data_IF_894250429316
#
_entry.id   IF_894250429316
#
_cell.length_a   1.000
_cell.length_b   1.000
_cell.length_c   1.000
_cell.angle_alpha   90.00
_cell.angle_beta   90.00
_cell.angle_gamma   90.00
#
_symmetry.space_group_name_H-M   'P 1'
#
loop_
_entity.id
_entity.type
_entity.pdbx_description
1 polymer ?
2 non-polymer ?
3 non-polymer ?
4 non-polymer ?
5 non-polymer ?
6 non-polymer ?
7 water ?
#
# COMPACT_ATOMS: atom_id res chain seq x y z
N UNK A 2 -21.69 0.04 -17.06
CA UNK A 2 -22.64 -1.10 -17.17
C UNK A 2 -21.96 -2.25 -17.90
N UNK A 3 -22.27 -2.43 -19.20
CA UNK A 3 -21.86 -3.60 -19.94
C UNK A 3 -20.35 -3.59 -20.17
N UNK A 4 -19.83 -2.46 -20.64
CA UNK A 4 -18.41 -2.31 -20.91
C UNK A 4 -17.60 -2.50 -19.63
N UNK A 5 -18.00 -1.82 -18.55
CA UNK A 5 -17.31 -1.94 -17.28
C UNK A 5 -17.35 -3.37 -16.76
N UNK A 6 -18.49 -4.06 -16.93
CA UNK A 6 -18.62 -5.45 -16.48
C UNK A 6 -17.69 -6.36 -17.29
N UNK A 7 -17.57 -6.08 -18.59
CA UNK A 7 -16.71 -6.86 -19.47
C UNK A 7 -15.25 -6.73 -19.02
N UNK A 8 -14.84 -5.50 -18.65
CA UNK A 8 -13.48 -5.27 -18.17
C UNK A 8 -13.25 -6.09 -16.91
N UNK A 9 -14.19 -6.03 -15.97
CA UNK A 9 -14.04 -6.72 -14.70
C UNK A 9 -13.90 -8.22 -14.91
N UNK A 10 -14.61 -8.76 -15.91
CA UNK A 10 -14.53 -10.18 -16.20
C UNK A 10 -13.10 -10.53 -16.59
N UNK A 11 -12.51 -9.66 -17.43
CA UNK A 11 -11.16 -9.79 -17.94
C UNK A 11 -10.12 -9.75 -16.82
N UNK A 12 -10.40 -9.00 -15.75
CA UNK A 12 -9.45 -8.75 -14.68
C UNK A 12 -9.49 -9.83 -13.60
N UNK A 13 -10.47 -10.75 -13.67
CA UNK A 13 -10.64 -11.74 -12.61
C UNK A 13 -9.39 -12.60 -12.52
N UNK A 14 -9.07 -13.03 -11.29
CA UNK A 14 -7.97 -13.96 -11.04
C UNK A 14 -8.48 -15.40 -11.23
N UNK A 15 -7.62 -16.25 -11.78
CA UNK A 15 -7.89 -17.68 -11.89
C UNK A 15 -7.71 -18.35 -10.53
N UNK A 16 -8.68 -19.20 -10.16
CA UNK A 16 -8.62 -19.93 -8.90
C UNK A 16 -7.38 -20.85 -8.86
N UNK A 17 -6.93 -21.34 -10.02
CA UNK A 17 -5.78 -22.23 -10.08
C UNK A 17 -4.49 -21.48 -9.73
N UNK A 18 -4.30 -20.29 -10.32
CA UNK A 18 -3.06 -19.56 -10.21
C UNK A 18 -2.89 -19.03 -8.77
N UNK A 19 -4.02 -18.63 -8.18
CA UNK A 19 -4.08 -18.25 -6.77
C UNK A 19 -3.50 -19.38 -5.90
N UNK A 20 -3.90 -20.62 -6.19
CA UNK A 20 -3.51 -21.77 -5.37
C UNK A 20 -2.02 -22.06 -5.49
N UNK A 21 -1.51 -22.06 -6.73
CA UNK A 21 -0.11 -22.36 -6.99
C UNK A 21 0.77 -21.22 -6.48
N UNK A 22 0.37 -19.99 -6.78
CA UNK A 22 1.12 -18.81 -6.35
C UNK A 22 1.26 -18.81 -4.82
N UNK A 23 0.17 -19.16 -4.13
CA UNK A 23 0.16 -19.11 -2.67
C UNK A 23 1.26 -20.01 -2.12
N UNK A 24 1.34 -21.25 -2.63
CA UNK A 24 2.30 -22.24 -2.16
C UNK A 24 3.75 -21.83 -2.43
N UNK A 25 3.99 -21.23 -3.61
CA UNK A 25 5.32 -20.77 -3.97
C UNK A 25 5.75 -19.67 -3.00
N UNK A 26 4.85 -18.71 -2.74
CA UNK A 26 5.15 -17.62 -1.82
C UNK A 26 5.40 -18.21 -0.44
N UNK A 27 4.53 -19.10 0.03
CA UNK A 27 4.65 -19.64 1.38
C UNK A 27 6.04 -20.26 1.58
N UNK A 28 6.48 -21.08 0.62
CA UNK A 28 7.78 -21.73 0.70
C UNK A 28 8.92 -20.75 0.90
N UNK A 29 8.95 -19.70 0.06
CA UNK A 29 10.01 -18.72 0.09
C UNK A 29 9.96 -17.96 1.42
N UNK A 30 8.78 -17.43 1.74
CA UNK A 30 8.59 -16.62 2.94
C UNK A 30 8.94 -17.43 4.20
N UNK A 31 8.51 -18.70 4.27
CA UNK A 31 8.76 -19.52 5.45
C UNK A 31 10.26 -19.73 5.64
N UNK A 32 10.98 -19.98 4.55
CA UNK A 32 12.43 -20.17 4.59
C UNK A 32 13.11 -18.94 5.20
N UNK A 33 12.77 -17.75 4.70
CA UNK A 33 13.46 -16.53 5.04
C UNK A 33 13.19 -16.13 6.49
N UNK A 34 11.95 -16.35 6.94
CA UNK A 34 11.58 -16.09 8.32
C UNK A 34 12.38 -16.97 9.27
N UNK A 35 12.54 -18.25 8.90
CA UNK A 35 13.30 -19.21 9.68
C UNK A 35 14.75 -18.75 9.81
N UNK A 36 15.37 -18.37 8.69
CA UNK A 36 16.76 -17.91 8.72
C UNK A 36 16.88 -16.68 9.60
N UNK A 37 16.00 -15.68 9.37
CA UNK A 37 16.06 -14.41 10.08
C UNK A 37 15.96 -14.60 11.59
N UNK A 38 15.13 -15.56 12.03
CA UNK A 38 14.89 -15.77 13.44
C UNK A 38 16.17 -16.20 14.17
N UNK A 39 17.15 -16.75 13.43
CA UNK A 39 18.44 -17.10 14.01
C UNK A 39 19.18 -15.87 14.52
N UNK A 40 19.17 -14.81 13.72
CA UNK A 40 19.91 -13.60 14.05
C UNK A 40 19.30 -12.98 15.31
N UNK A 41 20.14 -12.61 16.27
CA UNK A 41 19.66 -12.10 17.55
C UNK A 41 18.85 -10.82 17.37
N UNK A 42 19.12 -10.06 16.31
CA UNK A 42 18.50 -8.76 16.07
C UNK A 42 17.11 -8.92 15.43
N UNK A 43 16.81 -10.11 14.88
CA UNK A 43 15.57 -10.35 14.18
C UNK A 43 14.81 -11.51 14.79
N UNK A 44 15.12 -11.84 16.05
CA UNK A 44 14.55 -13.00 16.71
C UNK A 44 13.02 -13.01 16.63
N UNK A 45 12.41 -11.86 16.92
CA UNK A 45 10.96 -11.78 17.09
C UNK A 45 10.20 -11.55 15.79
N UNK A 46 10.88 -11.70 14.64
CA UNK A 46 10.28 -11.42 13.34
C UNK A 46 9.04 -12.29 13.15
N UNK A 47 8.05 -11.74 12.43
CA UNK A 47 6.80 -12.43 12.14
C UNK A 47 6.17 -11.90 10.86
N UNK A 48 5.23 -12.69 10.31
CA UNK A 48 4.67 -12.41 9.00
C UNK A 48 3.36 -11.63 9.12
N UNK A 49 3.21 -10.59 8.28
CA UNK A 49 1.91 -9.98 8.04
C UNK A 49 1.70 -9.87 6.54
N UNK A 50 0.59 -10.46 6.07
CA UNK A 50 0.18 -10.45 4.68
C UNK A 50 -0.61 -9.18 4.38
N UNK A 51 -0.16 -8.40 3.39
CA UNK A 51 -0.75 -7.10 3.09
C UNK A 51 -0.91 -6.91 1.58
N UNK A 52 -1.50 -5.78 1.18
CA UNK A 52 -1.60 -5.43 -0.23
C UNK A 52 -2.71 -6.17 -0.97
N UNK A 53 -2.71 -6.05 -2.29
CA UNK A 53 -3.92 -6.24 -3.08
C UNK A 53 -4.32 -7.71 -3.14
N UNK A 54 -3.33 -8.61 -3.10
CA UNK A 54 -3.65 -10.04 -3.15
C UNK A 54 -4.52 -10.42 -1.96
N UNK A 55 -4.15 -9.94 -0.76
CA UNK A 55 -4.79 -10.36 0.47
C UNK A 55 -6.05 -9.54 0.76
N UNK A 56 -6.21 -8.43 0.01
CA UNK A 56 -7.37 -7.57 0.05
C UNK A 56 -8.37 -7.95 -1.05
N UNK A 57 -7.99 -8.93 -1.90
CA UNK A 57 -8.82 -9.43 -2.97
C UNK A 57 -9.16 -8.35 -4.01
N UNK A 58 -8.21 -7.43 -4.27
CA UNK A 58 -8.37 -6.43 -5.32
C UNK A 58 -7.19 -6.48 -6.28
N UNK A 59 -6.36 -7.52 -6.19
CA UNK A 59 -5.37 -7.78 -7.22
C UNK A 59 -6.10 -8.05 -8.53
N UNK A 60 -5.60 -7.46 -9.63
CA UNK A 60 -6.23 -7.63 -10.94
C UNK A 60 -5.29 -8.39 -11.89
N UNK A 61 -5.91 -9.01 -12.90
CA UNK A 61 -5.25 -9.68 -14.02
C UNK A 61 -4.64 -11.02 -13.58
N UNK A 62 -3.64 -10.98 -12.68
CA UNK A 62 -2.88 -12.18 -12.33
C UNK A 62 -2.41 -12.10 -10.89
N UNK A 63 -2.31 -13.23 -10.15
CA UNK A 63 -1.70 -13.22 -8.83
C UNK A 63 -0.17 -13.28 -8.90
N UNK A 64 0.45 -12.21 -9.43
CA UNK A 64 1.88 -12.20 -9.72
C UNK A 64 2.62 -11.10 -8.94
N UNK A 65 1.99 -10.55 -7.89
CA UNK A 65 2.67 -9.57 -7.04
C UNK A 65 2.03 -9.61 -5.65
N UNK A 66 2.87 -10.04 -4.69
CA UNK A 66 2.50 -10.20 -3.29
C UNK A 66 3.31 -9.21 -2.47
N UNK A 67 2.70 -8.77 -1.37
CA UNK A 67 3.33 -7.86 -0.44
C UNK A 67 3.21 -8.48 0.95
N UNK A 68 4.34 -8.46 1.69
CA UNK A 68 4.39 -8.96 3.04
C UNK A 68 5.26 -8.04 3.91
N UNK A 69 4.82 -7.89 5.14
CA UNK A 69 5.62 -7.25 6.18
C UNK A 69 6.26 -8.37 6.99
N UNK A 70 7.58 -8.28 7.16
CA UNK A 70 8.29 -9.04 8.17
C UNK A 70 8.38 -8.15 9.38
N UNK A 71 7.41 -8.31 10.28
CA UNK A 71 7.24 -7.38 11.39
C UNK A 71 8.13 -7.82 12.53
N UNK A 72 8.56 -6.84 13.33
CA UNK A 72 9.44 -7.08 14.46
C UNK A 72 9.04 -6.11 15.57
N UNK A 73 8.55 -6.64 16.69
CA UNK A 73 8.20 -5.77 17.80
C UNK A 73 9.47 -5.08 18.32
N UNK A 74 9.31 -3.79 18.64
CA UNK A 74 10.35 -2.98 19.23
C UNK A 74 9.75 -2.28 20.45
N UNK A 75 9.80 -2.89 21.66
CA UNK A 75 9.28 -2.23 22.86
C UNK A 75 9.98 -0.90 23.11
N UNK A 76 9.33 -0.03 23.89
CA UNK A 76 9.97 1.16 24.44
C UNK A 76 10.56 2.01 23.33
N UNK A 77 9.69 2.50 22.43
CA UNK A 77 10.14 3.21 21.25
C UNK A 77 9.79 4.69 21.39
N UNK A 78 10.68 5.57 20.89
CA UNK A 78 10.54 7.01 20.98
C UNK A 78 10.75 7.63 19.59
N UNK A 79 9.79 8.46 19.12
CA UNK A 79 9.83 8.99 17.77
C UNK A 79 10.14 10.48 17.76
N UNK A 80 10.93 10.92 16.78
CA UNK A 80 11.07 12.33 16.47
C UNK A 80 10.68 12.54 15.01
N UNK A 81 9.62 13.32 14.79
CA UNK A 81 9.14 13.65 13.46
C UNK A 81 10.26 14.33 12.67
N UNK A 82 10.55 13.83 11.47
CA UNK A 82 11.52 14.45 10.59
C UNK A 82 10.88 15.65 9.90
N UNK A 83 11.43 16.84 10.13
CA UNK A 83 11.21 18.02 9.30
C UNK A 83 9.72 18.30 9.06
N UNK A 84 8.89 18.15 10.09
CA UNK A 84 7.46 18.42 9.98
C UNK A 84 6.82 17.70 8.79
N UNK A 85 7.32 16.52 8.44
CA UNK A 85 6.80 15.76 7.30
C UNK A 85 5.55 14.97 7.69
N UNK A 86 5.33 14.78 9.00
CA UNK A 86 4.15 14.13 9.56
C UNK A 86 4.22 12.60 9.40
N UNK A 87 4.78 12.08 8.31
CA UNK A 87 4.80 10.64 8.07
C UNK A 87 6.16 10.01 8.38
N UNK A 88 7.25 10.79 8.32
CA UNK A 88 8.59 10.26 8.47
C UNK A 88 9.17 10.63 9.85
N UNK A 89 9.90 9.67 10.44
CA UNK A 89 10.34 9.77 11.82
C UNK A 89 11.77 9.24 11.99
N UNK A 90 12.51 9.85 12.93
CA UNK A 90 13.64 9.19 13.55
C UNK A 90 13.14 8.31 14.70
N UNK A 91 13.72 7.11 14.80
CA UNK A 91 13.41 6.16 15.85
C UNK A 91 14.51 6.19 16.90
N UNK A 92 14.14 6.50 18.15
CA UNK A 92 15.00 6.39 19.32
C UNK A 92 14.43 5.35 20.28
N UNK A 93 15.12 5.10 21.40
CA UNK A 93 14.62 4.19 22.43
C UNK A 93 14.49 4.92 23.76
N UNK A 94 13.55 4.44 24.58
CA UNK A 94 13.39 4.90 25.95
C UNK A 94 14.49 4.27 26.80
N UNK A 95 14.77 4.88 27.96
CA UNK A 95 15.89 4.49 28.81
C UNK A 95 15.93 2.96 28.96
N UNK A 99 19.12 -4.87 27.67
CA UNK A 99 19.81 -5.25 26.42
C UNK A 99 18.88 -5.02 25.23
N UNK A 100 19.18 -3.98 24.45
CA UNK A 100 18.44 -3.67 23.23
C UNK A 100 19.01 -4.50 22.09
N UNK A 101 18.24 -5.45 21.50
CA UNK A 101 18.72 -6.26 20.37
C UNK A 101 19.14 -5.48 19.12
N UNK A 102 18.80 -4.18 19.03
CA UNK A 102 19.05 -3.38 17.84
C UNK A 102 20.24 -2.44 18.04
N UNK A 103 20.86 -2.50 19.23
CA UNK A 103 22.12 -1.85 19.55
C UNK A 103 23.00 -1.58 18.33
N UNK A 104 23.18 -2.61 17.49
CA UNK A 104 24.18 -2.61 16.44
C UNK A 104 23.86 -1.62 15.31
N UNK A 105 22.60 -1.16 15.22
CA UNK A 105 22.18 -0.31 14.12
C UNK A 105 22.05 1.15 14.54
N UNK A 106 22.55 1.49 15.74
CA UNK A 106 22.39 2.82 16.29
C UNK A 106 23.45 3.76 15.70
N UNK A 107 23.02 5.00 15.41
CA UNK A 107 23.92 6.09 15.06
C UNK A 107 23.61 7.26 15.98
N UNK A 108 24.49 7.49 16.95
CA UNK A 108 24.11 8.26 18.13
C UNK A 108 22.95 7.56 18.83
N UNK A 109 21.93 8.35 19.20
CA UNK A 109 20.77 7.86 19.93
C UNK A 109 19.75 7.21 18.99
N UNK A 110 20.06 7.12 17.69
CA UNK A 110 19.07 6.95 16.64
C UNK A 110 19.28 5.61 15.91
N UNK A 111 18.18 4.88 15.66
CA UNK A 111 18.22 3.64 14.91
C UNK A 111 18.22 3.93 13.42
N UNK A 112 19.31 3.59 12.72
CA UNK A 112 19.43 3.85 11.30
C UNK A 112 18.63 2.85 10.47
N UNK A 113 17.62 3.38 9.77
CA UNK A 113 16.83 2.66 8.79
C UNK A 113 17.71 2.04 7.71
N UNK A 114 18.65 2.81 7.16
CA UNK A 114 19.49 2.31 6.07
C UNK A 114 20.40 1.19 6.55
N UNK A 115 21.03 1.37 7.72
CA UNK A 115 21.87 0.34 8.31
C UNK A 115 21.07 -0.95 8.50
N UNK A 116 19.87 -0.84 9.08
CA UNK A 116 19.10 -2.02 9.45
C UNK A 116 18.50 -2.68 8.20
N UNK A 117 18.02 -1.88 7.25
CA UNK A 117 17.51 -2.41 5.99
C UNK A 117 18.62 -3.15 5.25
N UNK A 118 19.85 -2.60 5.25
CA UNK A 118 20.94 -3.20 4.48
C UNK A 118 21.25 -4.60 5.00
N UNK A 119 21.26 -4.78 6.33
CA UNK A 119 21.51 -6.10 6.89
C UNK A 119 20.35 -7.04 6.53
N UNK A 120 19.11 -6.52 6.64
CA UNK A 120 17.93 -7.29 6.31
C UNK A 120 18.06 -7.86 4.89
N UNK A 121 18.36 -6.96 3.93
CA UNK A 121 18.54 -7.30 2.54
C UNK A 121 19.67 -8.34 2.39
N UNK A 122 20.79 -8.10 3.10
CA UNK A 122 21.95 -8.97 3.04
C UNK A 122 21.53 -10.41 3.34
N UNK A 123 20.95 -10.63 4.53
CA UNK A 123 20.60 -11.96 5.01
C UNK A 123 19.68 -12.65 4.01
N UNK A 124 18.69 -11.92 3.48
CA UNK A 124 17.76 -12.50 2.53
C UNK A 124 18.50 -12.83 1.23
N UNK A 125 19.34 -11.90 0.77
CA UNK A 125 20.15 -12.14 -0.43
C UNK A 125 21.04 -13.36 -0.22
N UNK A 126 21.65 -13.46 0.96
CA UNK A 126 22.59 -14.52 1.30
C UNK A 126 21.86 -15.86 1.34
N UNK A 127 20.53 -15.82 1.45
CA UNK A 127 19.73 -17.01 1.69
C UNK A 127 18.98 -17.43 0.43
N UNK A 128 19.12 -16.67 -0.66
CA UNK A 128 18.22 -16.80 -1.80
C UNK A 128 18.73 -17.91 -2.73
N UNK A 129 19.89 -18.48 -2.41
CA UNK A 129 20.44 -19.62 -3.14
C UNK A 129 20.36 -20.87 -2.27
N UNK A 130 19.15 -21.42 -2.15
CA UNK A 130 18.92 -22.63 -1.39
C UNK A 130 17.56 -23.23 -1.78
N UNK A 133 14.91 -25.63 -4.41
CA UNK A 133 13.54 -26.19 -4.52
C UNK A 133 12.64 -25.26 -5.35
N UNK A 134 12.91 -23.95 -5.32
CA UNK A 134 12.41 -23.02 -6.33
C UNK A 134 13.54 -22.10 -6.76
N UNK A 135 13.35 -21.40 -7.89
CA UNK A 135 14.31 -20.41 -8.35
C UNK A 135 13.81 -19.02 -7.98
N UNK A 136 14.61 -18.31 -7.17
CA UNK A 136 14.29 -16.98 -6.67
C UNK A 136 15.45 -16.05 -6.99
N UNK A 137 15.13 -14.85 -7.49
CA UNK A 137 16.12 -13.82 -7.79
C UNK A 137 15.69 -12.52 -7.10
N UNK A 138 16.68 -11.70 -6.72
CA UNK A 138 16.40 -10.45 -6.01
C UNK A 138 16.60 -9.27 -6.96
N UNK A 139 15.56 -8.44 -7.09
CA UNK A 139 15.61 -7.29 -7.98
C UNK A 139 16.50 -6.19 -7.36
N UNK A 140 17.01 -5.32 -8.24
CA UNK A 140 17.86 -4.21 -7.87
C UNK A 140 17.20 -3.38 -6.78
N UNK A 141 17.98 -2.95 -5.77
CA UNK A 141 17.47 -2.10 -4.71
C UNK A 141 16.98 -0.80 -5.31
N UNK A 142 15.72 -0.45 -5.06
CA UNK A 142 15.22 0.85 -5.48
C UNK A 142 15.51 1.86 -4.38
N UNK A 143 16.17 2.97 -4.77
CA UNK A 143 16.53 4.02 -3.85
C UNK A 143 15.34 4.49 -3.02
N UNK A 144 15.49 4.42 -1.69
CA UNK A 144 14.54 5.02 -0.77
C UNK A 144 13.31 4.15 -0.53
N UNK A 145 13.19 3.03 -1.26
CA UNK A 145 12.10 2.10 -1.08
C UNK A 145 12.31 1.26 0.18
N UNK A 146 11.23 0.88 0.89
CA UNK A 146 11.34 -0.05 2.01
C UNK A 146 11.40 -1.51 1.57
N UNK A 147 11.08 -1.75 0.29
CA UNK A 147 10.86 -3.09 -0.22
C UNK A 147 12.19 -3.77 -0.51
N UNK A 148 12.27 -5.05 -0.15
CA UNK A 148 13.21 -5.99 -0.74
C UNK A 148 12.38 -6.88 -1.65
N UNK A 149 12.67 -6.83 -2.96
CA UNK A 149 11.78 -7.38 -3.97
C UNK A 149 12.45 -8.62 -4.58
N UNK A 150 11.70 -9.72 -4.55
CA UNK A 150 12.13 -11.00 -5.09
C UNK A 150 11.25 -11.36 -6.28
N UNK A 151 11.82 -12.11 -7.23
CA UNK A 151 11.07 -12.75 -8.30
C UNK A 151 11.25 -14.26 -8.22
N UNK A 152 10.12 -14.98 -8.22
CA UNK A 152 10.07 -16.44 -8.15
C UNK A 152 9.63 -16.99 -9.51
N UNK A 153 10.45 -17.89 -10.08
CA UNK A 153 10.12 -18.62 -11.29
C UNK A 153 9.83 -17.68 -12.45
N UNK A 154 10.54 -16.54 -12.49
CA UNK A 154 10.39 -15.55 -13.54
C UNK A 154 8.92 -15.10 -13.68
N UNK A 155 8.14 -15.13 -12.58
CA UNK A 155 6.71 -14.88 -12.70
C UNK A 155 6.14 -14.11 -11.50
N UNK A 156 6.44 -14.54 -10.26
CA UNK A 156 5.77 -14.01 -9.09
C UNK A 156 6.71 -13.07 -8.34
N UNK A 157 6.35 -11.78 -8.30
CA UNK A 157 7.07 -10.81 -7.51
C UNK A 157 6.55 -10.83 -6.07
N UNK A 158 7.49 -10.72 -5.12
CA UNK A 158 7.16 -10.59 -3.70
C UNK A 158 7.97 -9.42 -3.13
N UNK A 159 7.24 -8.37 -2.73
CA UNK A 159 7.83 -7.28 -2.00
C UNK A 159 7.80 -7.65 -0.53
N UNK A 160 8.99 -7.67 0.08
CA UNK A 160 9.16 -7.85 1.51
C UNK A 160 9.63 -6.52 2.09
N UNK A 161 8.88 -6.00 3.06
CA UNK A 161 9.35 -4.87 3.84
C UNK A 161 9.57 -5.36 5.26
N UNK A 162 10.71 -4.99 5.81
CA UNK A 162 10.90 -4.97 7.24
C UNK A 162 9.95 -3.93 7.82
N UNK A 163 9.35 -4.25 8.97
CA UNK A 163 8.47 -3.32 9.63
C UNK A 163 8.69 -3.41 11.14
N UNK A 164 9.07 -2.28 11.75
CA UNK A 164 9.08 -2.18 13.19
C UNK A 164 7.63 -2.05 13.65
N UNK A 165 7.28 -2.79 14.71
CA UNK A 165 5.94 -2.82 15.27
C UNK A 165 5.94 -2.16 16.64
N UNK A 166 5.10 -1.13 16.80
CA UNK A 166 4.91 -0.47 18.08
C UNK A 166 3.47 -0.66 18.54
N UNK A 167 3.30 -1.17 19.76
CA UNK A 167 1.99 -1.30 20.38
C UNK A 167 1.68 -0.04 21.20
N UNK A 168 2.43 1.04 20.98
CA UNK A 168 2.06 2.34 21.53
C UNK A 168 0.84 2.89 20.78
N UNK A 169 0.24 3.93 21.37
CA UNK A 169 -0.79 4.70 20.71
C UNK A 169 -0.20 5.37 19.47
N UNK A 170 -1.02 5.52 18.43
CA UNK A 170 -0.54 6.01 17.14
C UNK A 170 0.00 7.43 17.29
N UNK A 171 0.96 7.86 16.46
CA UNK A 171 1.50 9.22 16.54
C UNK A 171 0.47 10.32 16.33
N UNK A 172 0.78 11.50 16.88
CA UNK A 172 -0.16 12.62 16.91
C UNK A 172 -0.62 13.01 15.51
N UNK A 173 0.23 12.74 14.50
CA UNK A 173 -0.04 13.07 13.11
C UNK A 173 -1.25 12.31 12.55
N UNK A 174 -1.65 11.22 13.23
CA UNK A 174 -2.75 10.40 12.76
C UNK A 174 -4.06 10.77 13.44
N UNK A 175 -4.02 11.74 14.35
CA UNK A 175 -5.14 12.03 15.24
C UNK A 175 -6.42 12.31 14.46
N UNK A 176 -6.32 12.99 13.30
CA UNK A 176 -7.48 13.41 12.53
C UNK A 176 -7.64 12.57 11.26
N UNK A 177 -6.87 11.49 11.15
CA UNK A 177 -6.97 10.55 10.04
C UNK A 177 -8.02 9.47 10.26
N UNK A 178 -8.09 8.50 9.31
CA UNK A 178 -9.00 7.38 9.42
C UNK A 178 -10.41 7.87 9.77
N UNK A 179 -10.95 8.71 8.89
CA UNK A 179 -12.24 9.35 9.08
C UNK A 179 -13.35 8.40 8.65
N UNK A 180 -13.50 7.30 9.40
CA UNK A 180 -14.40 6.21 9.03
C UNK A 180 -15.66 6.24 9.89
N UNK A 181 -15.80 7.24 10.78
CA UNK A 181 -16.84 7.22 11.80
C UNK A 181 -18.24 7.09 11.20
N UNK A 182 -18.49 7.75 10.06
CA UNK A 182 -19.82 7.79 9.48
C UNK A 182 -20.09 6.58 8.58
N UNK A 183 -19.04 5.81 8.28
CA UNK A 183 -19.10 4.68 7.36
C UNK A 183 -19.01 3.37 8.14
N UNK A 184 -17.88 3.14 8.83
CA UNK A 184 -17.64 1.87 9.49
C UNK A 184 -17.94 1.96 10.99
N UNK A 185 -18.09 3.19 11.51
CA UNK A 185 -18.54 3.50 12.86
C UNK A 185 -17.40 4.02 13.73
N UNK A 186 -17.78 4.78 14.78
CA UNK A 186 -16.84 5.29 15.76
C UNK A 186 -16.26 4.15 16.58
N UNK A 187 -17.11 3.16 16.89
CA UNK A 187 -16.74 1.95 17.59
C UNK A 187 -15.56 1.25 16.90
N UNK A 188 -15.64 1.14 15.58
CA UNK A 188 -14.62 0.45 14.80
C UNK A 188 -13.36 1.30 14.73
N UNK A 189 -13.48 2.62 14.54
CA UNK A 189 -12.29 3.45 14.50
C UNK A 189 -11.50 3.29 15.79
N UNK A 190 -12.20 3.24 16.93
CA UNK A 190 -11.58 3.09 18.23
C UNK A 190 -10.82 1.76 18.34
N UNK A 191 -11.47 0.68 17.89
CA UNK A 191 -10.88 -0.66 17.93
C UNK A 191 -9.64 -0.70 17.05
N UNK A 192 -9.74 -0.11 15.85
CA UNK A 192 -8.62 -0.11 14.91
C UNK A 192 -7.42 0.64 15.50
N UNK A 193 -7.65 1.75 16.20
CA UNK A 193 -6.56 2.59 16.69
C UNK A 193 -5.91 2.00 17.95
N UNK A 194 -6.51 0.92 18.49
CA UNK A 194 -5.90 0.16 19.57
C UNK A 194 -4.89 -0.87 19.04
N UNK A 195 -4.89 -1.10 17.72
CA UNK A 195 -3.96 -2.04 17.12
C UNK A 195 -2.59 -1.40 16.94
N UNK A 196 -1.52 -2.18 16.64
CA UNK A 196 -0.18 -1.63 16.50
C UNK A 196 -0.09 -0.72 15.27
N UNK A 197 0.98 0.07 15.20
CA UNK A 197 1.36 0.76 13.97
C UNK A 197 2.76 0.31 13.61
N UNK A 198 3.12 0.51 12.34
CA UNK A 198 4.36 0.00 11.80
C UNK A 198 5.19 1.17 11.29
N UNK A 199 6.51 0.97 11.33
CA UNK A 199 7.46 1.84 10.67
C UNK A 199 8.25 0.98 9.68
N UNK A 200 8.32 1.44 8.43
CA UNK A 200 9.09 0.76 7.41
C UNK A 200 10.25 1.67 7.00
N UNK A 201 11.37 1.09 6.50
CA UNK A 201 12.53 1.88 6.11
C UNK A 201 12.39 2.50 4.72
N UNK A 202 11.31 3.26 4.53
CA UNK A 202 11.20 4.19 3.41
C UNK A 202 11.75 5.52 3.90
N UNK A 203 12.77 6.02 3.20
CA UNK A 203 13.44 7.27 3.57
C UNK A 203 12.70 8.45 2.96
N UNK A 204 12.58 9.53 3.74
CA UNK A 204 12.10 10.82 3.25
C UNK A 204 13.05 11.37 2.20
N UNK A 205 12.49 11.96 1.13
CA UNK A 205 13.29 12.63 0.12
C UNK A 205 14.05 13.79 0.77
N UNK A 206 15.34 13.91 0.38
CA UNK A 206 16.19 15.02 0.78
C UNK A 206 16.81 15.58 -0.50
N UNK A 207 16.15 16.59 -1.07
CA UNK A 207 16.54 17.16 -2.35
C UNK A 207 16.70 16.08 -3.42
N UNK A 208 17.97 15.84 -3.80
CA UNK A 208 18.30 14.90 -4.85
C UNK A 208 18.53 13.50 -4.28
N UNK A 209 18.58 13.39 -2.95
CA UNK A 209 18.84 12.12 -2.28
C UNK A 209 17.74 11.76 -1.28
N UNK A 210 18.14 11.03 -0.23
CA UNK A 210 17.22 10.57 0.80
C UNK A 210 17.86 10.81 2.17
N UNK A 211 17.04 11.20 3.15
CA UNK A 211 17.45 11.18 4.54
C UNK A 211 17.47 9.72 4.97
N UNK A 212 18.67 9.14 5.09
CA UNK A 212 18.82 7.69 5.08
C UNK A 212 18.63 7.07 6.46
N UNK A 213 18.32 7.84 7.50
CA UNK A 213 18.05 7.24 8.79
C UNK A 213 16.54 7.27 9.11
N UNK A 214 15.73 7.88 8.23
CA UNK A 214 14.31 8.06 8.50
C UNK A 214 13.51 6.79 8.18
N UNK A 215 12.44 6.58 8.96
CA UNK A 215 11.43 5.56 8.74
C UNK A 215 10.11 6.25 8.41
N UNK A 216 9.17 5.49 7.82
CA UNK A 216 7.85 6.02 7.50
C UNK A 216 6.76 5.14 8.10
N UNK A 217 5.67 5.76 8.56
CA UNK A 217 4.54 5.02 9.10
C UNK A 217 3.90 4.17 8.00
N UNK A 218 3.40 3.01 8.41
CA UNK A 218 2.65 2.12 7.54
C UNK A 218 1.40 1.62 8.28
N UNK A 219 0.26 1.64 7.59
CA UNK A 219 -0.99 1.13 8.14
C UNK A 219 -1.58 0.10 7.19
N UNK A 220 -0.71 -0.67 6.51
CA UNK A 220 -1.15 -1.67 5.53
C UNK A 220 -2.10 -2.69 6.15
N UNK A 221 -1.92 -2.99 7.44
CA UNK A 221 -2.77 -3.93 8.17
C UNK A 221 -4.19 -3.39 8.31
N UNK A 222 -4.33 -2.09 8.58
CA UNK A 222 -5.63 -1.45 8.72
C UNK A 222 -6.33 -1.38 7.36
N UNK A 223 -5.55 -1.03 6.32
CA UNK A 223 -6.09 -0.97 4.97
C UNK A 223 -6.70 -2.30 4.58
N UNK A 224 -6.02 -3.39 4.94
CA UNK A 224 -6.49 -4.72 4.59
C UNK A 224 -7.77 -5.03 5.34
N UNK A 225 -7.79 -4.72 6.65
CA UNK A 225 -8.95 -4.99 7.47
C UNK A 225 -10.18 -4.24 6.93
N UNK A 226 -9.99 -2.99 6.50
CA UNK A 226 -11.07 -2.17 5.98
C UNK A 226 -11.61 -2.77 4.69
N UNK A 227 -10.71 -3.10 3.74
CA UNK A 227 -11.17 -3.62 2.46
C UNK A 227 -11.88 -4.96 2.59
N UNK A 228 -11.50 -5.79 3.58
CA UNK A 228 -12.10 -7.11 3.76
C UNK A 228 -13.27 -7.06 4.75
N UNK A 229 -13.64 -5.87 5.20
CA UNK A 229 -14.79 -5.69 6.08
C UNK A 229 -15.25 -4.24 5.87
N UNK A 230 -15.82 -4.00 4.69
CA UNK A 230 -15.81 -2.67 4.08
C UNK A 230 -17.21 -2.03 4.02
N UNK A 231 -18.25 -2.70 4.50
CA UNK A 231 -19.59 -2.16 4.37
C UNK A 231 -20.05 -1.46 5.65
N UNK A 232 -21.07 -0.61 5.55
CA UNK A 232 -21.80 -0.16 6.71
C UNK A 232 -22.53 -1.36 7.33
N UNK A 233 -23.17 -2.16 6.49
CA UNK A 233 -23.78 -3.41 6.92
C UNK A 233 -22.68 -4.42 7.19
N UNK A 234 -22.78 -5.10 8.34
CA UNK A 234 -21.84 -6.14 8.71
C UNK A 234 -21.92 -7.30 7.73
N UNK A 235 -23.04 -7.45 7.02
CA UNK A 235 -23.20 -8.55 6.06
C UNK A 235 -22.95 -8.11 4.62
N UNK A 236 -22.37 -6.92 4.41
CA UNK A 236 -22.03 -6.46 3.07
C UNK A 236 -21.17 -7.53 2.37
N UNK A 237 -21.63 -7.93 1.18
CA UNK A 237 -20.98 -8.91 0.30
C UNK A 237 -20.97 -10.33 0.88
N UNK A 238 -21.79 -10.63 1.89
CA UNK A 238 -21.86 -11.98 2.43
C UNK A 238 -23.03 -12.76 1.83
N UNK A 239 -23.91 -12.07 1.11
CA UNK A 239 -25.04 -12.73 0.46
C UNK A 239 -25.33 -12.02 -0.86
N UNK A 240 -26.13 -12.67 -1.71
CA UNK A 240 -26.37 -12.18 -3.06
C UNK A 240 -27.24 -10.92 -3.05
N UNK A 241 -27.85 -10.57 -1.91
CA UNK A 241 -28.65 -9.36 -1.86
C UNK A 241 -27.83 -8.15 -1.46
N UNK A 242 -26.58 -8.34 -0.97
CA UNK A 242 -25.77 -7.22 -0.52
C UNK A 242 -24.41 -7.20 -1.23
N UNK A 243 -24.38 -7.45 -2.53
CA UNK A 243 -23.14 -7.38 -3.31
C UNK A 243 -22.86 -5.94 -3.77
N UNK A 244 -22.08 -5.17 -3.01
CA UNK A 244 -21.77 -3.79 -3.38
C UNK A 244 -20.71 -3.78 -4.47
N UNK A 245 -20.44 -2.60 -5.04
CA UNK A 245 -19.48 -2.49 -6.13
C UNK A 245 -18.22 -1.74 -5.69
N UNK A 246 -17.95 -1.66 -4.38
CA UNK A 246 -16.77 -0.99 -3.86
C UNK A 246 -15.49 -1.59 -4.44
N UNK A 247 -15.31 -2.91 -4.32
CA UNK A 247 -14.07 -3.52 -4.77
C UNK A 247 -13.95 -3.44 -6.30
N UNK A 248 -15.07 -3.60 -7.00
CA UNK A 248 -15.12 -3.46 -8.45
C UNK A 248 -14.63 -2.07 -8.88
N UNK A 249 -15.04 -1.03 -8.16
CA UNK A 249 -14.60 0.33 -8.48
C UNK A 249 -13.10 0.51 -8.24
N UNK A 250 -12.54 -0.06 -7.15
CA UNK A 250 -11.10 0.02 -6.90
C UNK A 250 -10.35 -0.70 -8.00
N UNK A 251 -10.81 -1.89 -8.41
CA UNK A 251 -10.16 -2.64 -9.47
C UNK A 251 -10.14 -1.85 -10.78
N UNK A 252 -11.26 -1.20 -11.14
CA UNK A 252 -11.33 -0.44 -12.37
C UNK A 252 -10.38 0.78 -12.31
N UNK A 253 -10.29 1.43 -11.14
CA UNK A 253 -9.41 2.57 -11.00
C UNK A 253 -7.96 2.13 -11.17
N UNK A 254 -7.64 0.95 -10.61
CA UNK A 254 -6.29 0.40 -10.71
C UNK A 254 -5.95 0.09 -12.17
N UNK A 255 -6.89 -0.53 -12.88
CA UNK A 255 -6.70 -0.90 -14.27
C UNK A 255 -6.59 0.35 -15.15
N UNK A 256 -7.40 1.37 -14.86
CA UNK A 256 -7.33 2.62 -15.60
C UNK A 256 -5.90 3.18 -15.51
N UNK A 257 -5.33 3.22 -14.30
CA UNK A 257 -4.00 3.78 -14.16
C UNK A 257 -2.95 2.89 -14.79
N UNK A 258 -3.04 1.57 -14.59
CA UNK A 258 -2.10 0.63 -15.20
C UNK A 258 -2.08 0.81 -16.71
N UNK A 259 -3.27 0.88 -17.32
CA UNK A 259 -3.39 0.95 -18.76
C UNK A 259 -2.82 2.26 -19.29
N UNK A 260 -3.09 3.37 -18.58
CA UNK A 260 -2.55 4.65 -18.99
C UNK A 260 -1.02 4.66 -18.91
N UNK A 261 -0.47 4.12 -17.82
CA UNK A 261 0.98 3.99 -17.68
C UNK A 261 1.58 3.16 -18.83
N UNK A 262 0.94 2.05 -19.18
CA UNK A 262 1.41 1.20 -20.27
C UNK A 262 1.43 1.99 -21.57
N UNK A 263 0.33 2.66 -21.89
CA UNK A 263 0.18 3.24 -23.21
C UNK A 263 1.01 4.51 -23.36
N UNK A 264 1.36 5.15 -22.24
CA UNK A 264 2.18 6.36 -22.26
C UNK A 264 3.62 6.02 -21.90
N UNK A 265 4.05 4.80 -22.20
CA UNK A 265 5.34 4.32 -21.75
C UNK A 265 6.48 4.84 -22.65
N UNK A 266 6.17 5.33 -23.86
CA UNK A 266 7.23 5.75 -24.77
C UNK A 266 8.01 6.93 -24.20
N UNK A 267 7.33 7.87 -23.50
CA UNK A 267 7.99 9.04 -22.95
C UNK A 267 7.81 9.15 -21.43
N UNK A 268 7.23 8.12 -20.79
CA UNK A 268 7.36 7.95 -19.35
C UNK A 268 6.80 9.15 -18.58
N UNK A 269 5.63 9.63 -19.01
CA UNK A 269 4.98 10.79 -18.43
C UNK A 269 4.42 10.50 -17.04
N UNK A 270 4.13 9.22 -16.78
CA UNK A 270 3.29 8.81 -15.66
C UNK A 270 4.07 7.94 -14.67
N UNK A 271 5.40 8.00 -14.73
CA UNK A 271 6.26 7.15 -13.91
C UNK A 271 6.06 7.41 -12.41
N UNK A 272 5.63 8.61 -12.01
CA UNK A 272 5.57 8.93 -10.59
C UNK A 272 4.23 8.52 -9.96
N UNK A 273 3.30 8.00 -10.76
CA UNK A 273 2.00 7.58 -10.24
C UNK A 273 1.99 6.08 -9.95
N UNK A 274 1.29 5.70 -8.88
CA UNK A 274 1.24 4.32 -8.43
C UNK A 274 -0.17 3.93 -7.98
N UNK A 275 -0.37 2.61 -7.84
CA UNK A 275 -1.65 2.08 -7.42
C UNK A 275 -2.06 2.62 -6.05
N UNK A 276 -1.10 2.95 -5.16
CA UNK A 276 -1.45 3.45 -3.83
C UNK A 276 -2.17 4.80 -3.93
N UNK A 277 -1.90 5.56 -5.01
CA UNK A 277 -2.59 6.82 -5.24
C UNK A 277 -4.08 6.56 -5.43
N UNK A 278 -4.44 5.59 -6.28
CA UNK A 278 -5.84 5.33 -6.52
C UNK A 278 -6.46 4.62 -5.31
N UNK A 279 -5.72 3.76 -4.62
CA UNK A 279 -6.22 3.17 -3.38
C UNK A 279 -6.60 4.25 -2.36
N UNK A 280 -5.71 5.23 -2.15
CA UNK A 280 -5.93 6.33 -1.21
C UNK A 280 -7.17 7.13 -1.61
N UNK A 281 -7.27 7.46 -2.90
CA UNK A 281 -8.38 8.25 -3.40
C UNK A 281 -9.67 7.48 -3.17
N UNK A 282 -9.61 6.16 -3.37
CA UNK A 282 -10.78 5.31 -3.21
C UNK A 282 -11.27 5.30 -1.76
N UNK A 283 -10.36 5.21 -0.79
CA UNK A 283 -10.76 5.26 0.61
C UNK A 283 -11.47 6.58 0.91
N UNK A 284 -10.97 7.69 0.37
CA UNK A 284 -11.61 8.98 0.58
C UNK A 284 -13.04 8.99 0.00
N UNK A 285 -13.25 8.35 -1.15
CA UNK A 285 -14.58 8.30 -1.74
C UNK A 285 -15.51 7.44 -0.87
N UNK A 286 -14.99 6.37 -0.24
CA UNK A 286 -15.75 5.60 0.74
C UNK A 286 -16.22 6.47 1.91
N UNK A 287 -15.35 7.35 2.41
CA UNK A 287 -15.71 8.30 3.45
C UNK A 287 -16.83 9.21 2.96
N UNK A 288 -16.73 9.69 1.71
CA UNK A 288 -17.72 10.62 1.19
C UNK A 288 -19.06 9.94 0.94
N UNK A 289 -19.03 8.62 0.69
CA UNK A 289 -20.19 7.84 0.31
C UNK A 289 -20.33 6.66 1.27
N UNK A 290 -20.75 6.92 2.53
CA UNK A 290 -20.72 5.89 3.58
C UNK A 290 -21.76 4.78 3.56
N UNK A 291 -22.85 4.95 2.80
CA UNK A 291 -23.95 4.00 2.83
C UNK A 291 -23.73 2.95 1.75
N UNK A 292 -24.08 1.68 2.04
CA UNK A 292 -23.93 0.63 1.05
C UNK A 292 -24.81 0.89 -0.16
N UNK A 293 -25.92 1.63 0.03
CA UNK A 293 -26.82 1.98 -1.06
C UNK A 293 -26.19 2.92 -2.07
N UNK A 294 -25.05 3.54 -1.72
CA UNK A 294 -24.32 4.40 -2.63
C UNK A 294 -23.29 3.58 -3.42
N UNK A 295 -23.31 2.26 -3.26
CA UNK A 295 -22.40 1.34 -3.93
C UNK A 295 -23.18 0.15 -4.45
N UNK A 296 -24.37 0.40 -4.96
CA UNK A 296 -25.23 -0.66 -5.46
C UNK A 296 -24.65 -1.14 -6.79
N UNK A 297 -24.64 -2.45 -6.98
CA UNK A 297 -24.14 -3.07 -8.19
C UNK A 297 -24.80 -2.45 -9.42
N UNK A 298 -26.07 -2.05 -9.31
CA UNK A 298 -26.79 -1.47 -10.44
C UNK A 298 -26.22 -0.11 -10.84
N UNK A 299 -25.42 0.50 -9.96
CA UNK A 299 -24.92 1.85 -10.17
C UNK A 299 -23.41 1.85 -10.44
N UNK A 300 -22.88 0.71 -10.93
CA UNK A 300 -21.46 0.57 -11.17
C UNK A 300 -20.92 1.78 -11.94
N UNK A 301 -21.64 2.18 -13.00
CA UNK A 301 -21.21 3.26 -13.86
C UNK A 301 -21.04 4.55 -13.06
N UNK A 302 -22.08 4.91 -12.30
CA UNK A 302 -22.06 6.14 -11.52
C UNK A 302 -20.99 6.05 -10.43
N UNK A 303 -20.89 4.88 -9.78
CA UNK A 303 -19.96 4.70 -8.68
C UNK A 303 -18.52 4.85 -9.17
N UNK A 304 -18.21 4.24 -10.31
CA UNK A 304 -16.90 4.41 -10.92
C UNK A 304 -16.63 5.88 -11.27
N UNK A 305 -17.64 6.56 -11.82
CA UNK A 305 -17.53 7.97 -12.15
C UNK A 305 -17.19 8.80 -10.92
N UNK A 306 -17.86 8.53 -9.79
CA UNK A 306 -17.56 9.18 -8.53
C UNK A 306 -16.08 9.03 -8.14
N UNK A 307 -15.54 7.83 -8.39
CA UNK A 307 -14.16 7.53 -8.08
C UNK A 307 -13.22 8.33 -8.99
N UNK A 308 -13.55 8.36 -10.29
CA UNK A 308 -12.74 9.05 -11.29
C UNK A 308 -12.75 10.57 -11.04
N UNK A 309 -13.91 11.15 -10.74
CA UNK A 309 -14.00 12.60 -10.60
C UNK A 309 -13.29 13.05 -9.33
N UNK A 310 -13.32 12.26 -8.26
CA UNK A 310 -12.56 12.60 -7.06
C UNK A 310 -11.06 12.53 -7.38
N UNK A 311 -10.63 11.48 -8.08
CA UNK A 311 -9.24 11.39 -8.48
C UNK A 311 -8.82 12.60 -9.32
N UNK A 312 -9.69 13.02 -10.25
CA UNK A 312 -9.42 14.20 -11.08
C UNK A 312 -9.28 15.44 -10.20
N UNK A 313 -10.14 15.58 -9.17
CA UNK A 313 -10.05 16.73 -8.28
C UNK A 313 -8.71 16.73 -7.56
N UNK A 314 -8.26 15.54 -7.11
CA UNK A 314 -7.00 15.39 -6.41
C UNK A 314 -5.83 15.85 -7.30
N UNK A 315 -5.82 15.43 -8.57
CA UNK A 315 -4.77 15.82 -9.51
C UNK A 315 -4.75 17.33 -9.71
N UNK A 316 -5.94 17.90 -9.94
CA UNK A 316 -6.06 19.31 -10.32
C UNK A 316 -5.72 20.23 -9.15
N UNK A 317 -6.04 19.81 -7.92
CA UNK A 317 -5.75 20.58 -6.72
C UNK A 317 -4.37 20.24 -6.18
N UNK A 318 -3.73 19.24 -6.80
CA UNK A 318 -2.43 18.72 -6.36
C UNK A 318 -2.48 18.37 -4.87
N UNK A 319 -3.58 17.74 -4.44
CA UNK A 319 -3.76 17.32 -3.06
C UNK A 319 -4.38 15.93 -3.03
N UNK A 320 -3.66 14.99 -2.39
CA UNK A 320 -4.16 13.66 -2.07
C UNK A 320 -3.64 13.31 -0.69
N UNK A 321 -4.47 13.49 0.34
CA UNK A 321 -4.04 13.24 1.71
C UNK A 321 -3.88 11.74 1.92
N UNK A 322 -2.79 11.35 2.57
CA UNK A 322 -2.68 10.03 3.14
C UNK A 322 -3.92 9.80 4.02
N UNK A 323 -4.54 8.62 3.90
CA UNK A 323 -5.81 8.38 4.56
C UNK A 323 -5.68 8.38 6.09
N UNK A 324 -4.48 8.09 6.61
CA UNK A 324 -4.22 8.00 8.04
C UNK A 324 -3.52 9.24 8.57
N UNK A 325 -2.80 9.95 7.69
CA UNK A 325 -1.96 11.09 8.03
C UNK A 325 -2.38 12.26 7.14
N UNK A 326 -3.39 13.06 7.55
CA UNK A 326 -4.00 14.06 6.67
C UNK A 326 -3.07 15.16 6.14
N UNK A 327 -2.05 15.52 6.93
CA UNK A 327 -1.13 16.58 6.53
C UNK A 327 0.02 16.01 5.69
N UNK A 328 -0.02 14.71 5.34
CA UNK A 328 0.94 14.19 4.38
C UNK A 328 0.27 14.12 3.02
N UNK A 329 0.74 14.99 2.12
CA UNK A 329 0.15 15.15 0.80
C UNK A 329 0.95 14.32 -0.20
N UNK A 330 0.35 13.21 -0.69
CA UNK A 330 1.02 12.34 -1.64
C UNK A 330 1.24 13.04 -2.99
N UNK A 331 0.49 14.13 -3.25
CA UNK A 331 0.58 14.85 -4.51
C UNK A 331 1.30 16.21 -4.35
N UNK A 332 2.11 16.39 -3.29
CA UNK A 332 2.89 17.62 -3.12
C UNK A 332 3.87 17.79 -4.27
N UNK A 333 4.31 19.03 -4.53
CA UNK A 333 5.31 19.29 -5.55
C UNK A 333 6.62 18.57 -5.21
N UNK A 334 6.90 18.42 -3.92
CA UNK A 334 8.08 17.72 -3.46
C UNK A 334 8.12 16.30 -4.05
N UNK A 335 6.97 15.65 -4.17
CA UNK A 335 6.91 14.25 -4.57
C UNK A 335 6.63 14.11 -6.07
N UNK A 336 5.73 14.95 -6.60
CA UNK A 336 5.29 14.85 -7.98
C UNK A 336 5.20 16.26 -8.58
N UNK A 337 5.91 16.48 -9.69
CA UNK A 337 5.99 17.79 -10.28
C UNK A 337 4.64 18.14 -10.90
N UNK A 338 4.37 19.45 -10.97
CA UNK A 338 3.12 19.97 -11.46
C UNK A 338 2.81 19.45 -12.86
N UNK A 339 3.83 19.39 -13.72
CA UNK A 339 3.64 19.02 -15.11
C UNK A 339 3.04 17.62 -15.22
N UNK A 340 3.54 16.67 -14.43
CA UNK A 340 3.04 15.30 -14.41
C UNK A 340 1.57 15.24 -13.99
N UNK A 341 1.22 16.00 -12.95
CA UNK A 341 -0.16 15.98 -12.44
C UNK A 341 -1.07 16.60 -13.48
N UNK A 342 -0.65 17.71 -14.11
CA UNK A 342 -1.41 18.30 -15.20
C UNK A 342 -1.55 17.31 -16.36
N UNK A 343 -0.49 16.54 -16.66
CA UNK A 343 -0.56 15.60 -17.79
C UNK A 343 -1.60 14.51 -17.51
N UNK A 344 -1.58 13.91 -16.31
CA UNK A 344 -2.53 12.84 -16.01
C UNK A 344 -3.96 13.38 -15.93
N UNK A 345 -4.14 14.62 -15.43
CA UNK A 345 -5.44 15.26 -15.43
C UNK A 345 -6.01 15.22 -16.84
N UNK A 346 -5.24 15.70 -17.82
CA UNK A 346 -5.76 15.76 -19.17
C UNK A 346 -6.14 14.36 -19.66
N UNK A 347 -5.32 13.34 -19.36
CA UNK A 347 -5.58 12.02 -19.93
C UNK A 347 -6.82 11.40 -19.29
N UNK A 348 -7.03 11.64 -18.01
CA UNK A 348 -8.19 11.08 -17.33
C UNK A 348 -9.45 11.78 -17.83
N UNK A 349 -9.39 13.11 -18.07
CA UNK A 349 -10.52 13.84 -18.64
C UNK A 349 -10.90 13.29 -20.00
N UNK A 350 -9.91 13.05 -20.86
CA UNK A 350 -10.19 12.50 -22.17
C UNK A 350 -10.93 11.18 -22.01
N UNK A 351 -10.40 10.32 -21.13
CA UNK A 351 -10.98 9.00 -20.93
C UNK A 351 -12.41 9.11 -20.42
N UNK A 352 -12.62 9.95 -19.39
CA UNK A 352 -13.94 10.13 -18.82
C UNK A 352 -14.93 10.66 -19.88
N UNK A 353 -14.48 11.60 -20.72
CA UNK A 353 -15.35 12.25 -21.69
C UNK A 353 -15.68 11.34 -22.86
N UNK A 354 -14.91 10.27 -23.07
CA UNK A 354 -15.15 9.39 -24.19
C UNK A 354 -15.54 8.00 -23.71
N UNK A 355 -15.99 7.91 -22.45
CA UNK A 355 -16.41 6.66 -21.83
C UNK A 355 -15.31 5.60 -21.93
N UNK A 356 -14.07 6.01 -21.61
CA UNK A 356 -12.97 5.12 -21.33
C UNK A 356 -12.64 4.24 -22.53
N UNK A 357 -12.22 4.83 -23.69
CA UNK A 357 -11.70 4.06 -24.81
C UNK A 357 -10.56 3.11 -24.45
N UNK A 358 -9.80 3.48 -23.40
CA UNK A 358 -8.67 2.68 -22.94
C UNK A 358 -9.15 1.30 -22.49
N UNK A 359 -10.44 1.18 -22.12
CA UNK A 359 -11.02 -0.10 -21.75
C UNK A 359 -11.62 -0.86 -22.94
N UNK A 360 -11.56 -0.32 -24.17
CA UNK A 360 -12.12 -1.02 -25.31
C UNK A 360 -11.27 -2.23 -25.68
N UNK A 361 -11.94 -3.32 -26.09
CA UNK A 361 -11.30 -4.45 -26.74
C UNK A 361 -11.42 -4.27 -28.27
X LIG B 1 -19.66 -5.00 -0.01
X LIG C 1 0.98 -5.23 -4.29
X LIG D 1 4.22 -4.16 -3.85
X LIG E 1 -0.99 -3.67 -6.50
X LIG E 1 0.20 -4.44 -5.95
X LIG E 1 -0.64 -2.52 -7.38
X LIG E 1 -2.08 -4.52 -7.07
X LIG E 1 -1.03 -2.93 -3.71
X LIG E 1 -1.99 -2.24 -2.77
X LIG E 1 -0.52 -4.31 -3.32
X LIG E 1 -1.62 -2.98 -5.17
X LIG E 1 1.81 -2.21 -3.69
X LIG E 1 2.47 -1.16 -4.53
X LIG E 1 2.23 -3.66 -3.89
X LIG E 1 0.25 -2.01 -3.96
X LIG E 1 1.91 -1.81 -2.15
X LIG E 1 1.55 -2.77 -1.14
X LIG E 1 1.04 -2.01 0.05
X LIG E 1 2.08 -1.12 0.53
X LIG E 1 -0.14 -1.08 -0.18
X LIG E 1 -1.37 -1.81 -0.24
X LIG E 1 -0.01 -0.15 1.03
X LIG E 1 -0.55 -0.71 2.21
X LIG E 1 1.49 0.00 1.15
X LIG E 1 2.03 1.18 0.49
X LIG E 1 2.50 1.27 -0.80
X LIG E 1 2.90 2.48 -1.09
X LIG E 1 2.67 3.22 0.06
X LIG E 1 2.88 4.58 0.37
X LIG E 1 3.38 5.47 -0.50
X LIG E 1 2.55 5.00 1.61
X LIG E 1 2.02 4.11 2.46
X LIG E 1 1.77 2.82 2.28
X LIG E 1 2.13 2.43 1.04
X LIG F 1 -16.30 -16.81 -11.64
X LIG F 1 -16.30 -18.17 -12.13
X LIG F 1 -17.36 -16.63 -10.68
X LIG F 1 -16.49 -15.91 -12.74
X LIG F 1 -15.05 -16.52 -11.01
X LIG G 1 5.83 -4.75 0.86
X LIG G 1 6.67 1.65 -0.99
X LIG G 1 7.45 1.15 -2.02
X LIG G 1 8.12 2.00 -2.88
X LIG G 1 8.00 3.37 -2.70
X LIG G 1 7.22 3.90 -1.68
X LIG G 1 6.55 3.02 -0.83
X LIG G 1 7.87 4.63 -5.22
X LIG G 1 7.18 5.81 -5.45
X LIG G 1 6.40 5.93 -6.59
X LIG G 1 6.32 4.87 -7.48
X LIG G 1 7.01 3.70 -7.25
X LIG G 1 7.79 3.57 -6.12
X LIG G 1 5.50 0.88 1.10
X LIG G 1 5.42 1.98 1.65
X LIG G 1 5.01 -0.32 1.78
X LIG G 1 4.50 -0.13 3.11
X LIG G 1 4.11 0.07 4.15
X LIG G 1 4.97 -1.60 1.26
X LIG G 1 5.42 -1.84 0.04
X LIG G 1 4.44 -2.79 1.93
X LIG G 1 4.82 -4.09 1.73
X LIG G 1 4.10 -4.89 2.52
X LIG G 1 3.19 -4.11 3.28
X LIG G 1 3.42 -2.89 2.90
X LIG G 1 6.01 0.71 -0.17
X LIG G 1 8.88 4.46 -3.78
X LIG G 1 5.35 5.02 -8.91
X LIG G 1 8.95 5.76 -3.15
X LIG G 1 10.10 3.81 -4.16
#
# INVERSE_FOLDING_TARGET
GASKLRAVLEKLKLSRDDISTAAGMVKGVVDHLLLRLKCDSAFRGVGLLNTGSYYEHVKISAPNEFDVMFKLEVPRIQLEEYSNTRAYYFVKFKRNPKENPLSQFLEGEILSASKMLSKFRKIIKEEINDIKDTDVIMKRKRGGSPAVTLLISEKISVDITLALESKSSWPASTQEGLRIQNWLSAKVRKQLRLKPFYLVPKHAKEGNGFQEETWRLSFSHIEKEILNNHGKSKTCCENKEEKCCRKDCLKLMKYLLEQLKERFKDKKHLDKFSSYHVKTAFFHVCTQNPQDSQWDRKDLGLCFDNCVTYFLQCLRTEKLENYFIPEFNLFSSNLIDKRSKEFLTKQIEYERNNEFPVFDEF
ZN ZN
MG MG
MG MG
ATP PG O1G O2G O3G PB O1B O2B O3B PA O1A O2A O3A O5' C5' C4' O4' C3' O3' C2' O2' C1' N9 C8 N7 C5 C6 N6 N1 C2 N3 C4
SO4 S O1 O2 O3 O4
YPD C13 C15 C16 C17 C18 C19 C20 C22 C23 C24 C25 C26 C27 C1 O2 C3 C4 N5 C6 O7 C8 C9 O10 N11 C12 N14 S21 CL28 O29 O30
#
